data_IF_583945459256
#
_entry.id   IF_583945459256
#
_cell.length_a   1.000
_cell.length_b   1.000
_cell.length_c   1.000
_cell.angle_alpha   90.00
_cell.angle_beta   90.00
_cell.angle_gamma   90.00
#
_symmetry.space_group_name_H-M   'P 1'
#
loop_
_entity.id
_entity.type
_entity.pdbx_description
1 polymer ?
#
# COMPACT_ATOMS: atom_id res chain seq x y z
N UNK A 1 -9.54 -10.97 -15.35
CA UNK A 1 -8.54 -11.05 -16.15
C UNK A 1 -7.39 -12.40 -15.53
N UNK A 2 -6.63 -11.64 -14.38
CA UNK A 2 -5.33 -12.15 -14.01
C UNK A 2 -5.53 -12.94 -13.30
N UNK A 3 -6.48 -13.12 -12.45
CA UNK A 3 -7.18 -14.08 -11.38
C UNK A 3 -7.43 -15.79 -12.07
N UNK A 4 -7.93 -15.42 -13.34
CA UNK A 4 -8.57 -16.33 -13.89
C UNK A 4 -7.34 -16.95 -14.64
N UNK A 5 -6.32 -16.22 -15.15
CA UNK A 5 -4.95 -16.95 -15.47
C UNK A 5 -4.19 -17.61 -14.73
N UNK A 6 -4.15 -17.05 -13.58
CA UNK A 6 -3.18 -17.65 -12.47
C UNK A 6 -4.43 -19.11 -12.14
N UNK A 7 -5.77 -19.27 -11.62
CA UNK A 7 -6.50 -20.57 -11.63
C UNK A 7 -6.15 -21.72 -12.51
N UNK A 8 -5.89 -20.98 -13.82
CA UNK A 8 -6.08 -22.35 -14.71
C UNK A 8 -4.62 -23.16 -14.59
N UNK A 9 -3.54 -21.89 -14.60
CA UNK A 9 -2.50 -22.09 -14.67
C UNK A 9 -1.74 -23.23 -13.24
N UNK A 10 -2.79 -22.58 -12.22
CA UNK A 10 -2.76 -23.87 -10.65
C UNK A 10 -3.35 -24.84 -10.86
N UNK A 11 -4.27 -25.11 -12.00
CA UNK A 11 -5.50 -26.18 -11.95
C UNK A 11 -6.26 -25.91 -10.89
N UNK A 12 -6.72 -24.44 -10.69
CA UNK A 12 -7.78 -24.19 -9.64
C UNK A 12 -9.10 -23.81 -10.76
N UNK A 13 -10.25 -24.15 -9.34
CA UNK A 13 -11.72 -23.82 -9.78
C UNK A 13 -11.46 -21.97 -9.64
N UNK A 14 -12.31 -21.39 -10.60
CA UNK A 14 -12.66 -19.75 -10.20
C UNK A 14 -13.90 -19.94 -10.45
N UNK A 15 -15.21 -19.30 -9.71
CA UNK A 15 -16.49 -18.99 -10.04
C UNK A 15 -16.19 -17.63 -10.05
N UNK A 16 -17.56 -16.95 -10.83
CA UNK A 16 -17.73 -15.43 -10.38
C UNK A 16 -18.75 -15.35 -10.29
N UNK A 17 -19.05 -14.84 -8.61
CA UNK A 17 -20.67 -14.28 -8.61
C UNK A 17 -21.17 -12.69 -9.59
N UNK A 18 -22.20 -13.30 -10.52
CA UNK A 18 -22.45 -11.75 -11.54
C UNK A 18 -23.13 -11.30 -10.56
N UNK A 19 -23.56 -11.60 -9.10
CA UNK A 19 -24.33 -10.42 -8.45
C UNK A 19 -23.48 -9.06 -7.47
N UNK A 20 -22.55 -9.83 -6.86
CA UNK A 20 -21.32 -9.24 -5.77
C UNK A 20 -20.18 -8.64 -6.83
N UNK A 21 -19.88 -9.81 -7.67
CA UNK A 21 -18.57 -9.63 -9.34
C UNK A 21 -17.37 -9.95 -8.20
N UNK A 22 -17.71 -10.73 -6.84
CA UNK A 22 -16.71 -11.24 -6.22
C UNK A 22 -16.63 -12.62 -7.07
N UNK A 23 -14.84 -12.88 -7.28
CA UNK A 23 -14.79 -13.97 -7.79
C UNK A 23 -14.20 -15.01 -6.41
N UNK A 24 -14.68 -15.90 -6.37
CA UNK A 24 -13.91 -17.27 -5.51
C UNK A 24 -12.97 -18.53 -6.05
N UNK A 25 -11.83 -18.65 -5.27
CA UNK A 25 -10.86 -19.21 -6.00
C UNK A 25 -11.35 -20.65 -4.85
N UNK A 26 -11.11 -21.91 -5.49
CA UNK A 26 -11.34 -23.44 -4.77
C UNK A 26 -10.10 -23.90 -5.36
N UNK A 27 -9.53 -24.98 -4.37
CA UNK A 27 -8.50 -26.33 -4.43
C UNK A 27 -9.60 -27.25 -5.11
N UNK A 28 -9.21 -28.13 -6.07
CA UNK A 28 -9.88 -29.54 -6.25
C UNK A 28 -8.54 -30.31 -6.13
N UNK A 29 -8.97 -31.59 -6.44
CA UNK A 29 -8.32 -32.84 -6.96
C UNK A 29 -6.75 -32.96 -7.66
N UNK A 30 -7.42 -32.34 -8.87
CA UNK A 30 -6.56 -31.84 -9.92
C UNK A 30 -5.36 -30.61 -9.82
N UNK A 31 -5.74 -29.82 -8.69
CA UNK A 31 -4.85 -28.47 -8.12
C UNK A 31 -3.37 -28.99 -7.58
N UNK A 32 -2.72 -28.66 -8.46
CA UNK A 32 -0.80 -28.50 -8.51
C UNK A 32 -0.18 -27.35 -8.61
N UNK A 33 1.24 -27.78 -8.30
CA UNK A 33 2.23 -26.91 -7.87
C UNK A 33 2.77 -26.67 -9.82
N UNK A 34 2.84 -26.07 -10.42
CA UNK A 34 3.20 -25.77 -11.79
C UNK A 34 4.75 -26.09 -11.93
N UNK A 35 5.27 -26.87 -12.97
CA UNK A 35 6.61 -27.33 -13.26
C UNK A 35 7.77 -25.90 -13.07
N UNK A 36 7.12 -24.52 -13.28
CA UNK A 36 8.22 -23.54 -13.28
C UNK A 36 6.88 -22.83 -12.45
N UNK A 37 7.27 -22.10 -11.39
CA UNK A 37 6.63 -20.79 -10.88
C UNK A 37 6.54 -19.42 -11.80
N UNK A 38 5.66 -18.97 -11.45
CA UNK A 38 5.56 -18.01 -12.17
C UNK A 38 6.30 -16.61 -12.14
N UNK A 39 7.25 -16.76 -10.95
CA UNK A 39 8.59 -16.03 -10.37
C UNK A 39 9.85 -16.36 -10.87
N UNK A 40 9.57 -17.79 -12.24
CA UNK A 40 10.81 -18.15 -12.37
C UNK A 40 10.46 -18.05 -13.56
N UNK A 41 9.03 -17.47 -14.87
CA UNK A 41 9.07 -16.92 -16.18
C UNK A 41 8.93 -15.41 -16.16
N UNK A 42 9.13 -14.66 -15.15
CA UNK A 42 9.68 -13.45 -15.22
C UNK A 42 11.27 -13.14 -14.76
N UNK A 43 12.19 -12.27 -15.27
CA UNK A 43 13.20 -11.62 -14.95
C UNK A 43 12.88 -11.22 -13.64
N UNK A 44 14.15 -11.13 -12.96
CA UNK A 44 14.41 -10.93 -11.20
C UNK A 44 14.32 -8.93 -11.72
N UNK A 45 13.17 -8.85 -10.67
CA UNK A 45 13.07 -7.51 -10.74
C UNK A 45 14.17 -6.77 -10.36
N UNK A 46 14.92 -5.87 -10.83
CA UNK A 46 16.08 -5.02 -10.43
C UNK A 46 16.06 -4.32 -9.72
N UNK A 47 14.58 -3.77 -8.85
CA UNK A 47 14.02 -2.60 -7.93
C UNK A 47 13.55 -3.88 -6.38
N UNK A 48 13.82 -3.33 -5.25
CA UNK A 48 13.09 -3.70 -4.71
C UNK A 48 12.21 -3.35 -4.20
N UNK A 49 10.53 -3.53 -4.16
CA UNK A 49 9.73 -2.43 -3.81
C UNK A 49 9.80 -2.46 -2.06
N UNK A 50 9.25 -0.57 -2.14
CA UNK A 50 9.53 -0.90 -0.24
C UNK A 50 8.92 -1.29 0.21
N UNK A 51 9.69 -2.00 1.66
CA UNK A 51 8.80 -2.75 2.50
C UNK A 51 7.74 -2.13 3.48
N UNK A 52 7.39 -0.81 3.21
CA UNK A 52 6.45 0.19 3.91
C UNK A 52 5.24 -0.41 4.15
N UNK A 53 4.37 -0.83 5.47
CA UNK A 53 3.04 -1.35 5.77
C UNK A 53 2.31 -0.49 5.50
N UNK A 54 1.46 -0.65 4.17
CA UNK A 54 0.55 0.52 3.81
C UNK A 54 -0.89 -0.39 4.54
N UNK A 55 -1.34 0.06 5.32
CA UNK A 55 -2.58 -0.17 6.36
C UNK A 55 -3.89 -0.58 4.90
N UNK A 56 -4.68 -1.56 5.22
CA UNK A 56 -5.56 -1.52 4.76
C UNK A 56 -6.26 -0.73 5.19
N UNK A 57 -7.05 0.25 3.91
CA UNK A 57 -8.26 1.49 3.92
C UNK A 57 -9.58 0.20 4.10
N UNK A 58 -9.96 0.95 5.27
CA UNK A 58 -11.08 0.25 5.64
C UNK A 58 -12.41 0.79 4.05
N UNK A 59 -13.80 -0.06 4.11
CA UNK A 59 -14.28 0.82 3.09
C UNK A 59 -14.82 2.59 3.47
N UNK A 60 -14.72 2.27 4.62
CA UNK A 60 -15.42 3.66 5.60
C UNK A 60 -14.15 4.70 5.21
N UNK A 61 -12.92 4.58 5.14
CA UNK A 61 -11.58 5.78 4.87
C UNK A 61 -12.02 5.58 2.93
N UNK A 62 -12.08 4.97 2.32
CA UNK A 62 -12.13 5.47 1.26
C UNK A 62 -13.36 6.50 1.01
N UNK A 63 -14.50 6.73 1.16
CA UNK A 63 -15.39 7.65 1.34
C UNK A 63 -14.68 8.77 1.87
N UNK A 64 -14.39 9.25 3.05
CA UNK A 64 -13.35 10.19 3.76
C UNK A 64 -12.40 11.26 2.76
N UNK A 65 -11.99 10.58 1.80
CA UNK A 65 -10.46 11.25 0.97
C UNK A 65 -11.06 11.59 -0.05
N UNK A 66 -12.35 12.52 -0.80
CA UNK A 66 -12.66 13.02 -1.64
C UNK A 66 -11.95 14.40 -1.54
N UNK A 67 -11.63 15.28 -0.66
CA UNK A 67 -10.76 16.70 -0.16
C UNK A 67 -9.37 16.74 -0.26
N UNK A 68 -8.77 15.48 -0.28
CA UNK A 68 -7.40 15.52 -0.31
C UNK A 68 -6.31 15.96 -1.94
N UNK A 69 -5.94 17.34 -1.95
CA UNK A 69 -5.08 17.59 -3.45
C UNK A 69 -4.13 17.02 -3.51
N UNK A 70 -4.14 17.08 -4.86
CA UNK A 70 -3.11 16.37 -5.17
C UNK A 70 -1.80 18.25 -5.49
N UNK A 71 -0.67 17.67 -4.68
CA UNK A 71 0.50 18.63 -4.90
C UNK A 71 1.62 18.56 -3.89
N UNK A 72 2.76 17.95 -4.32
CA UNK A 72 3.43 18.79 -5.14
C UNK A 72 4.91 17.39 -5.58
N UNK A 73 5.07 17.24 -6.30
CA UNK A 73 6.35 16.69 -7.21
C UNK A 73 7.32 17.78 -7.75
N UNK A 74 8.55 18.85 -7.03
CA UNK A 74 9.01 19.72 -7.95
C UNK A 74 10.04 19.11 -6.80
N UNK A 75 11.82 18.90 -7.67
CA UNK A 75 12.89 18.83 -7.33
C UNK A 75 12.96 19.69 -7.66
N UNK A 76 14.63 20.14 -6.74
CA UNK A 76 15.62 20.72 -7.39
C UNK A 76 15.96 21.98 -7.92
N UNK A 77 16.34 22.67 -6.89
CA UNK A 77 17.59 23.96 -7.36
C UNK A 77 18.04 24.78 -6.42
N UNK A 78 19.23 24.77 -5.75
CA UNK A 78 19.84 25.95 -5.79
C UNK A 78 20.23 26.79 -4.80
N UNK A 79 21.10 26.58 -3.63
CA UNK A 79 21.94 27.45 -2.93
C UNK A 79 21.56 28.78 -1.90
N UNK A 80 22.93 28.56 -1.09
CA UNK A 80 22.82 29.64 0.21
C UNK A 80 22.56 30.46 0.83
N UNK A 81 23.32 29.95 2.11
CA UNK A 81 23.87 30.91 3.15
C UNK A 81 22.73 31.74 4.47
N UNK A 82 23.07 31.33 5.46
CA UNK A 82 22.62 31.41 7.07
C UNK A 82 23.48 32.36 7.82
N UNK A 83 23.08 33.49 8.52
CA UNK A 83 22.59 33.27 10.02
C UNK A 83 22.03 34.05 11.13
N UNK A 84 21.89 33.14 12.17
CA UNK A 84 21.50 33.69 13.60
C UNK A 84 19.73 33.64 14.15
N UNK A 85 19.87 33.97 15.62
CA UNK A 85 19.02 32.76 16.09
C UNK A 85 17.85 33.03 16.91
N UNK A 86 16.59 32.73 17.41
CA UNK A 86 16.09 33.24 18.35
C UNK A 86 15.02 32.02 18.97
N UNK A 87 16.36 32.16 21.13
CA UNK A 87 15.86 31.85 21.45
C UNK A 87 14.29 32.11 21.81
N UNK A 88 13.30 31.50 21.94
CA UNK A 88 11.96 31.50 22.90
C UNK A 88 11.17 30.62 23.47
N UNK A 89 11.46 29.95 24.62
CA UNK A 89 11.12 29.44 25.18
C UNK A 89 9.94 29.39 25.48
N UNK A 90 8.78 28.37 26.41
CA UNK A 90 8.45 28.40 27.22
C UNK A 90 7.64 27.04 27.57
N UNK A 91 8.01 26.93 28.98
CA UNK A 91 8.35 25.45 29.71
C UNK A 91 7.04 25.21 30.14
N UNK A 92 6.79 23.45 29.76
CA UNK A 92 6.00 22.60 30.53
C UNK A 92 5.63 23.44 31.80
N UNK A 93 4.82 23.28 32.48
CA UNK A 93 4.77 24.22 33.94
C UNK A 93 3.31 23.76 34.26
N UNK A 94 3.05 22.64 35.29
CA UNK A 94 1.96 21.77 35.96
C UNK A 94 1.31 22.99 36.46
N UNK A 95 -0.13 22.69 36.43
CA UNK A 95 -1.13 22.94 37.79
C UNK A 95 -1.15 22.82 38.96
N UNK A 96 -1.68 23.77 39.87
CA UNK A 96 -2.14 23.63 40.81
C UNK A 96 -2.23 24.68 41.49
N UNK A 97 -4.42 24.48 42.29
CA UNK A 97 -4.13 25.93 43.01
C UNK A 97 -3.65 26.29 44.34
N UNK A 98 -4.33 27.41 44.74
CA UNK A 98 -4.38 27.58 45.97
C UNK A 98 -3.94 26.65 47.68
N UNK A 99 -3.36 26.93 48.33
CA UNK A 99 -3.12 26.61 49.72
C UNK A 99 -1.96 26.75 50.63
#
# INVERSE_FOLDING_TARGET
MLVHKCSTYYRLTSETDTVSKITYVTLRTESRIPQRRISELVPAEESAQPAFKIMRRSPQDRRARQNSQPGSTAGDEGDISDPEPSEAGSIGGRSSATG
#
